data_IF_571925513768
#
_entry.id   IF_571925513768
#
_cell.length_a   1.000
_cell.length_b   1.000
_cell.length_c   1.000
_cell.angle_alpha   90.00
_cell.angle_beta   90.00
_cell.angle_gamma   90.00
#
_symmetry.space_group_name_H-M   'P 1'
#
loop_
_entity.id
_entity.type
_entity.pdbx_description
1 polymer ?
#
# COMPACT_ATOMS: atom_id res chain seq x y z
N UNK A 1 -9.42 38.33 -47.30
CA UNK A 1 -10.39 38.11 -47.08
C UNK A 1 -10.06 37.23 -47.42
N UNK A 2 -8.71 35.56 -47.07
CA UNK A 2 -8.93 35.28 -45.79
C UNK A 2 -10.53 34.83 -45.45
N UNK A 3 -10.45 32.72 -45.77
CA UNK A 3 -11.12 31.67 -45.11
C UNK A 3 -10.80 30.91 -45.83
N UNK A 4 -9.49 30.32 -45.71
CA UNK A 4 -8.89 28.98 -46.28
C UNK A 4 -7.90 28.54 -45.18
N UNK A 5 -8.10 28.23 -43.80
CA UNK A 5 -7.02 27.33 -43.01
C UNK A 5 -7.55 26.55 -41.97
N UNK A 6 -9.09 26.51 -41.38
CA UNK A 6 -9.16 25.77 -40.44
C UNK A 6 -9.60 24.42 -40.84
N UNK A 7 -9.91 24.29 -41.69
CA UNK A 7 -10.64 23.02 -41.93
C UNK A 7 -9.60 21.98 -42.14
N UNK A 8 -8.57 22.12 -42.75
CA UNK A 8 -7.56 20.62 -42.90
C UNK A 8 -6.31 20.47 -41.79
N UNK A 9 -6.76 21.45 -40.60
CA UNK A 9 -5.63 21.63 -39.44
C UNK A 9 -6.74 20.52 -38.41
N UNK A 10 -8.50 20.30 -38.86
CA UNK A 10 -9.28 20.01 -37.78
C UNK A 10 -9.28 18.17 -38.22
N UNK A 11 -9.25 18.21 -39.46
CA UNK A 11 -9.01 16.60 -40.18
C UNK A 11 -7.82 16.66 -39.97
N UNK A 12 -6.75 16.95 -39.58
CA UNK A 12 -5.05 16.44 -39.82
C UNK A 12 -5.27 15.92 -38.13
N UNK A 13 -5.67 16.56 -37.58
CA UNK A 13 -5.67 16.04 -36.08
C UNK A 13 -6.75 15.65 -35.54
N UNK A 14 -7.72 15.04 -36.20
CA UNK A 14 -8.66 14.42 -35.92
C UNK A 14 -8.09 13.00 -37.02
N UNK A 15 -7.33 12.59 -37.80
CA UNK A 15 -6.51 11.71 -38.58
C UNK A 15 -5.31 11.24 -37.63
N UNK A 16 -5.05 12.10 -36.81
CA UNK A 16 -3.41 11.95 -36.25
C UNK A 16 -3.95 10.84 -34.87
N UNK A 17 -5.13 11.87 -34.11
CA UNK A 17 -5.74 10.84 -33.12
C UNK A 17 -6.29 9.25 -33.37
N UNK A 18 -6.99 9.21 -34.53
CA UNK A 18 -7.75 7.88 -35.19
C UNK A 18 -6.26 6.84 -35.37
N UNK A 19 -5.30 7.65 -36.07
CA UNK A 19 -4.06 6.76 -35.92
C UNK A 19 -3.30 6.31 -34.67
N UNK A 20 -3.24 7.33 -34.25
CA UNK A 20 -2.89 7.22 -32.25
C UNK A 20 -3.39 5.82 -31.83
N UNK A 21 -4.89 5.93 -31.52
CA UNK A 21 -5.65 4.95 -31.07
C UNK A 21 -5.81 3.60 -31.82
N UNK A 22 -5.44 3.46 -33.27
CA UNK A 22 -5.06 2.45 -34.39
C UNK A 22 -3.28 2.01 -33.73
N UNK A 23 -2.60 2.30 -33.61
CA UNK A 23 -1.69 2.11 -33.55
C UNK A 23 -1.57 1.48 -31.62
N UNK A 24 -2.29 1.96 -30.49
CA UNK A 24 -2.45 1.75 -29.20
C UNK A 24 -3.44 0.11 -29.04
N UNK A 25 -3.98 0.06 -30.45
CA UNK A 25 -5.08 -0.99 -30.26
C UNK A 25 -4.64 -1.97 -29.77
N UNK A 26 -4.86 -3.44 -29.56
CA UNK A 26 -4.57 -4.76 -29.11
C UNK A 26 -5.14 -5.64 -30.62
N UNK A 27 -6.31 -4.90 -31.04
CA UNK A 27 -6.58 -5.47 -32.07
C UNK A 27 -6.06 -5.27 -33.71
N UNK A 28 -4.95 -4.31 -33.52
CA UNK A 28 -4.29 -3.64 -34.56
C UNK A 28 -3.18 -4.80 -35.17
N UNK A 29 -3.77 -5.31 -36.98
CA UNK A 29 -2.87 -5.97 -37.49
C UNK A 29 -1.61 -5.74 -37.40
N UNK A 30 -0.58 -6.47 -37.55
CA UNK A 30 1.02 -6.47 -37.64
C UNK A 30 1.45 -5.79 -38.97
N UNK A 31 0.75 -6.21 -39.60
CA UNK A 31 1.21 -5.01 -40.73
C UNK A 31 0.91 -3.41 -40.72
N UNK A 32 0.19 -3.15 -39.97
CA UNK A 32 -0.58 -1.55 -39.83
C UNK A 32 0.35 -1.05 -39.11
N UNK A 33 0.85 -2.11 -37.63
CA UNK A 33 2.01 -1.24 -36.45
C UNK A 33 2.70 -1.47 -37.40
N UNK A 34 3.63 -2.12 -38.25
CA UNK A 34 4.97 -2.01 -38.85
C UNK A 34 5.01 -0.74 -39.44
N UNK A 35 3.79 -0.29 -40.38
CA UNK A 35 3.89 0.75 -41.11
C UNK A 35 3.65 2.16 -39.77
N UNK A 36 3.22 2.04 -38.71
CA UNK A 36 3.03 2.65 -38.18
C UNK A 36 4.46 3.19 -37.39
N UNK A 37 5.41 2.19 -37.07
CA UNK A 37 6.62 2.15 -36.26
C UNK A 37 7.41 3.20 -37.03
N UNK A 38 7.26 3.03 -38.16
CA UNK A 38 8.40 4.03 -39.15
C UNK A 38 8.12 5.62 -39.58
N UNK A 39 6.55 5.58 -38.78
CA UNK A 39 6.61 6.95 -39.16
C UNK A 39 6.98 8.44 -38.98
N UNK A 40 6.95 9.43 -39.72
CA UNK A 40 7.83 10.58 -39.10
C UNK A 40 7.28 11.14 -37.35
N UNK A 41 6.44 11.20 -37.41
CA UNK A 41 5.33 11.49 -36.62
C UNK A 41 5.70 10.39 -35.27
N UNK A 42 6.59 10.94 -34.13
CA UNK A 42 7.22 10.51 -32.75
C UNK A 42 5.96 9.60 -32.55
N UNK A 43 4.74 10.67 -32.14
CA UNK A 43 3.68 10.03 -31.44
C UNK A 43 2.89 8.82 -31.79
N UNK A 44 3.02 8.59 -32.93
CA UNK A 44 2.59 7.48 -33.68
C UNK A 44 3.31 6.48 -33.47
N UNK A 45 4.89 6.31 -33.76
CA UNK A 45 5.59 5.20 -33.24
C UNK A 45 5.79 4.92 -31.51
N UNK A 46 5.36 6.15 -30.76
CA UNK A 46 5.57 5.61 -29.37
C UNK A 46 3.95 5.23 -29.31
N UNK A 47 3.11 5.36 -30.07
CA UNK A 47 1.84 4.64 -29.78
C UNK A 47 2.06 3.12 -30.37
N UNK A 48 2.88 2.55 -30.83
CA UNK A 48 3.10 1.37 -31.67
C UNK A 48 3.98 0.80 -30.18
N UNK A 49 5.12 1.38 -29.95
CA UNK A 49 5.52 1.06 -28.88
C UNK A 49 5.37 0.70 -27.46
N UNK A 50 3.78 1.35 -27.47
CA UNK A 50 2.85 0.71 -26.11
C UNK A 50 1.76 0.07 -26.36
N UNK A 51 1.53 -0.37 -27.73
CA UNK A 51 0.97 -1.42 -27.96
C UNK A 51 0.98 -2.81 -27.00
N UNK A 52 0.18 -3.15 -26.23
CA UNK A 52 0.53 -5.02 -25.45
C UNK A 52 0.63 -5.85 -25.89
N UNK A 53 0.48 -5.75 -27.68
CA UNK A 53 0.76 -6.77 -28.39
C UNK A 53 1.33 -6.47 -29.38
N UNK A 54 2.53 -5.27 -29.17
CA UNK A 54 3.53 -4.91 -30.13
C UNK A 54 4.45 -6.03 -30.16
N UNK A 55 4.31 -7.17 -31.75
CA UNK A 55 5.53 -7.85 -32.08
C UNK A 55 7.38 -7.48 -31.30
N UNK A 56 8.10 -8.41 -30.61
CA UNK A 56 9.56 -8.02 -30.10
C UNK A 56 10.23 -7.68 -31.52
N UNK A 57 9.98 -7.94 -32.58
CA UNK A 57 10.85 -7.11 -33.77
C UNK A 57 10.44 -5.96 -33.89
N UNK A 58 9.76 -5.18 -33.88
CA UNK A 58 8.93 -4.03 -34.06
C UNK A 58 9.77 -3.44 -32.33
N UNK A 59 9.35 -3.64 -31.41
CA UNK A 59 10.49 -3.14 -30.10
C UNK A 59 11.68 -3.06 -30.21
N UNK A 60 12.34 -4.10 -30.83
CA UNK A 60 14.04 -3.84 -30.94
C UNK A 60 13.98 -3.12 -32.43
N UNK A 61 13.61 -2.65 -33.13
CA UNK A 61 13.44 -1.44 -33.73
C UNK A 61 13.34 -0.33 -33.06
N UNK A 62 12.30 -0.40 -32.74
CA UNK A 62 11.99 1.51 -31.73
C UNK A 62 12.86 1.31 -30.74
N UNK A 63 13.34 0.62 -29.69
CA UNK A 63 14.25 0.57 -28.89
C UNK A 63 15.83 1.72 -29.35
N UNK A 64 16.18 2.22 -30.19
CA UNK A 64 17.01 2.71 -31.20
C UNK A 64 16.51 4.11 -31.20
N UNK A 65 15.17 4.23 -31.09
CA UNK A 65 14.14 5.39 -31.51
C UNK A 65 15.46 6.61 -31.17
N UNK A 66 15.57 7.91 -32.01
CA UNK A 66 16.20 8.56 -31.06
C UNK A 66 15.56 9.19 -30.40
N UNK A 67 14.59 9.38 -30.44
CA UNK A 67 13.47 9.87 -28.88
C UNK A 67 13.03 9.22 -27.64
N UNK A 68 13.80 10.02 -26.52
CA UNK A 68 13.09 8.93 -25.19
C UNK A 68 11.93 8.10 -25.00
N UNK A 69 11.05 9.75 -25.78
CA UNK A 69 9.68 9.28 -25.24
C UNK A 69 9.12 7.73 -26.29
N UNK A 70 9.67 7.26 -26.96
CA UNK A 70 9.39 6.21 -27.97
C UNK A 70 10.58 5.18 -27.15
N UNK A 71 11.31 5.41 -27.12
CA UNK A 71 12.09 3.96 -26.03
C UNK A 71 11.63 3.79 -24.65
N UNK A 72 10.97 4.78 -23.15
CA UNK A 72 10.44 4.49 -22.69
C UNK A 72 9.48 3.97 -22.72
N UNK A 73 8.46 4.24 -24.18
CA UNK A 73 7.24 3.29 -24.09
C UNK A 73 7.93 2.20 -24.31
N UNK A 74 8.93 1.60 -25.05
CA UNK A 74 9.54 0.40 -25.04
C UNK A 74 9.52 -0.28 -23.83
N UNK A 75 10.03 0.19 -22.87
CA UNK A 75 11.14 -0.09 -21.60
C UNK A 75 9.73 -0.70 -21.16
N UNK A 76 8.54 0.25 -21.08
CA UNK A 76 7.01 -0.05 -20.19
C UNK A 76 5.74 -0.90 -20.46
N UNK A 77 6.61 -1.35 -21.80
CA UNK A 77 5.63 -2.39 -22.58
C UNK A 77 5.92 -3.84 -21.90
N UNK A 78 4.64 -4.62 -21.40
CA UNK A 78 4.65 -5.82 -20.73
C UNK A 78 5.43 -6.97 -21.66
N UNK A 79 5.15 -6.87 -22.69
CA UNK A 79 5.82 -7.39 -24.44
C UNK A 79 7.67 -7.21 -24.33
N UNK A 80 7.97 -6.29 -23.64
CA UNK A 80 9.36 -5.72 -23.27
C UNK A 80 10.44 -7.40 -23.39
N UNK A 81 11.07 -7.75 -24.24
CA UNK A 81 11.98 -8.79 -24.83
C UNK A 81 13.19 -8.77 -23.26
N UNK A 82 13.54 -9.81 -22.45
CA UNK A 82 14.79 -9.38 -21.72
C UNK A 82 16.06 -8.54 -21.98
N UNK A 83 16.68 -9.34 -23.42
CA UNK A 83 17.45 -8.43 -23.63
C UNK A 83 17.37 -7.02 -24.42
N UNK A 84 16.06 -6.28 -24.22
CA UNK A 84 15.70 -5.25 -24.23
C UNK A 84 15.84 -4.89 -22.76
N UNK A 85 14.97 -5.13 -22.29
CA UNK A 85 14.95 -4.51 -20.75
C UNK A 85 16.63 -4.39 -20.34
N UNK A 86 17.15 -5.79 -20.46
CA UNK A 86 18.86 -5.42 -20.38
C UNK A 86 19.69 -3.87 -20.89
N UNK A 87 19.12 -3.63 -22.12
CA UNK A 87 19.75 -2.65 -22.77
C UNK A 87 18.97 -1.32 -21.85
N UNK A 88 17.62 -1.21 -21.93
CA UNK A 88 17.36 0.19 -21.50
C UNK A 88 17.68 0.44 -19.82
N UNK A 89 17.89 -0.92 -19.17
CA UNK A 89 18.58 -0.76 -17.84
C UNK A 89 19.88 0.69 -17.56
N UNK A 90 20.64 1.07 -18.88
CA UNK A 90 21.44 1.53 -18.60
C UNK A 90 21.08 2.49 -20.24
N UNK A 91 19.89 3.19 -20.23
CA UNK A 91 19.87 4.07 -21.27
C UNK A 91 20.15 5.32 -20.63
N UNK A 92 20.81 6.32 -21.68
CA UNK A 92 21.22 7.58 -21.33
C UNK A 92 20.76 8.60 -20.56
N UNK A 93 18.82 8.11 -20.78
CA UNK A 93 17.88 9.17 -20.41
C UNK A 93 16.87 8.46 -19.08
N UNK A 94 17.10 9.27 -17.95
CA UNK A 94 16.91 8.41 -17.15
C UNK A 94 15.41 8.23 -17.10
N UNK A 95 14.38 9.02 -18.30
CA UNK A 95 12.81 8.68 -17.93
C UNK A 95 13.09 7.17 -18.43
N UNK A 96 13.80 6.79 -19.39
CA UNK A 96 13.75 5.59 -20.20
C UNK A 96 14.23 4.72 -18.88
N UNK A 97 14.69 4.89 -18.23
CA UNK A 97 15.17 4.07 -16.86
C UNK A 97 14.15 3.43 -16.04
N UNK A 98 13.29 5.14 -15.73
CA UNK A 98 12.02 5.08 -14.70
C UNK A 98 11.13 4.06 -15.38
N UNK A 99 10.87 4.39 -16.85
CA UNK A 99 9.74 3.65 -17.56
C UNK A 99 9.61 1.68 -17.42
N UNK A 100 11.50 1.58 -17.58
CA UNK A 100 11.69 0.21 -17.32
C UNK A 100 11.07 -0.19 -15.66
N UNK A 101 11.79 0.64 -14.85
CA UNK A 101 11.60 0.25 -13.49
C UNK A 101 10.00 -0.25 -13.02
N UNK A 102 9.15 0.48 -14.02
CA UNK A 102 7.59 0.36 -13.73
C UNK A 102 7.45 -0.65 -14.18
N UNK A 103 8.32 -1.63 -15.20
CA UNK A 103 7.69 -2.50 -16.33
C UNK A 103 6.94 -3.83 -15.18
N UNK A 104 5.95 -3.69 -15.13
CA UNK A 104 5.17 -5.42 -14.38
C UNK A 104 5.67 -6.44 -14.44
N UNK A 105 6.41 -6.49 -15.62
CA UNK A 105 7.25 -7.98 -15.92
C UNK A 105 9.21 -7.48 -16.05
N UNK A 106 9.45 -6.74 -15.38
CA UNK A 106 10.81 -6.72 -15.26
C UNK A 106 11.80 -7.63 -14.18
N UNK A 107 12.68 -8.14 -15.26
CA UNK A 107 13.51 -9.03 -14.90
C UNK A 107 14.32 -8.58 -13.33
N UNK A 108 14.28 -10.60 -12.68
CA UNK A 108 14.79 -10.27 -11.32
C UNK A 108 16.15 -9.63 -11.14
N UNK A 109 16.67 -10.09 -11.96
CA UNK A 109 18.37 -9.20 -12.22
C UNK A 109 18.49 -7.98 -12.35
N UNK A 110 17.17 -7.21 -12.90
CA UNK A 110 17.14 -5.97 -13.07
C UNK A 110 17.33 -5.27 -11.60
N UNK A 111 16.14 -5.62 -10.77
CA UNK A 111 15.71 -4.79 -9.71
C UNK A 111 17.35 -4.23 -9.10
N UNK A 112 18.64 -5.08 -8.64
CA UNK A 112 19.56 -5.01 -7.85
C UNK A 112 20.49 -3.60 -9.05
N UNK A 113 20.20 -3.75 -10.50
CA UNK A 113 20.88 -2.63 -10.95
C UNK A 113 20.07 -1.19 -11.21
N UNK A 114 19.12 -1.40 -11.18
CA UNK A 114 18.10 0.31 -10.91
C UNK A 114 17.93 0.41 -9.62
N UNK A 115 18.25 -0.97 -8.32
CA UNK A 115 17.95 0.16 -6.94
C UNK A 115 19.46 0.63 -7.04
N UNK A 116 20.00 1.01 -7.54
CA UNK A 116 21.80 1.45 -7.19
C UNK A 116 21.67 2.72 -8.66
N UNK A 117 20.27 3.28 -9.20
CA UNK A 117 20.52 4.81 -10.10
C UNK A 117 20.54 5.86 -9.03
N UNK A 118 20.98 6.61 -10.03
CA UNK A 118 21.40 8.06 -9.17
C UNK A 118 20.27 8.58 -9.32
N UNK A 119 18.86 8.30 -10.03
CA UNK A 119 17.75 8.92 -10.39
C UNK A 119 16.12 8.71 -9.26
N UNK A 120 16.04 9.29 -8.43
CA UNK A 120 14.53 9.30 -7.78
C UNK A 120 14.04 8.56 -8.19
N UNK A 121 13.33 9.32 -9.05
CA UNK A 121 11.86 8.44 -10.09
C UNK A 121 12.32 6.93 -10.40
N UNK A 122 13.70 6.64 -10.47
CA UNK A 122 13.73 5.44 -10.85
C UNK A 122 13.79 4.62 -9.62
N UNK A 123 14.71 4.84 -8.63
CA UNK A 123 14.89 4.00 -7.05
C UNK A 123 12.93 3.78 -6.09
N UNK A 124 12.26 5.07 -6.81
CA UNK A 124 10.76 5.15 -6.30
C UNK A 124 9.53 4.35 -7.10
N UNK A 125 10.38 4.19 -8.39
CA UNK A 125 9.44 3.39 -8.73
C UNK A 125 9.79 1.17 -8.69
N UNK A 126 11.66 1.32 -8.10
CA UNK A 126 11.53 -0.07 -7.75
C UNK A 126 11.11 -0.52 -6.09
N UNK A 127 11.81 0.38 -5.57
CA UNK A 127 10.88 0.71 -4.12
C UNK A 127 8.98 0.33 -3.88
N UNK A 128 8.76 1.07 -4.84
CA UNK A 128 6.81 0.40 -5.07
C UNK A 128 6.63 -0.58 -6.02
N UNK A 129 7.80 -1.07 -6.23
CA UNK A 129 7.23 -2.28 -7.37
C UNK A 129 6.47 -3.77 -6.29
N UNK A 130 5.48 -4.20 -6.70
CA UNK A 130 5.36 -5.55 -6.45
C UNK A 130 5.52 -6.49 -6.30
N UNK A 131 7.54 -6.95 -7.07
CA UNK A 131 7.99 -7.78 -7.16
C UNK A 131 9.20 -7.54 -6.82
N UNK A 132 9.75 -6.26 -6.34
CA UNK A 132 10.49 -6.41 -5.78
C UNK A 132 11.30 -6.98 -5.05
N UNK A 133 12.51 -7.51 -4.51
CA UNK A 133 12.80 -9.01 -4.14
C UNK A 133 13.56 -7.59 -2.66
N UNK A 134 13.42 -8.51 -1.56
CA UNK A 134 13.31 -8.20 -0.42
C UNK A 134 14.92 -7.35 -0.04
N UNK A 135 16.17 -7.84 -0.40
CA UNK A 135 17.40 -7.13 -0.34
C UNK A 135 17.41 -5.78 -0.83
N UNK A 136 16.79 -5.50 -2.16
CA UNK A 136 17.04 -4.30 -2.74
C UNK A 136 15.77 -3.24 -1.95
N UNK A 137 14.64 -3.63 -1.32
CA UNK A 137 14.20 -2.99 -0.39
C UNK A 137 14.82 -2.31 0.54
N UNK A 138 15.96 -3.12 1.73
CA UNK A 138 16.80 -2.70 2.72
C UNK A 138 17.97 -1.57 1.75
N UNK A 139 18.22 -1.72 0.93
CA UNK A 139 19.33 -0.80 0.11
C UNK A 139 18.76 0.56 0.23
N UNK A 140 16.94 0.57 -0.48
CA UNK A 140 16.83 1.84 -0.66
C UNK A 140 16.47 2.25 0.73
N UNK A 141 15.80 1.40 1.52
CA UNK A 141 15.34 2.17 2.64
C UNK A 141 16.82 2.97 3.53
N UNK A 142 17.81 3.00 3.16
CA UNK A 142 19.04 3.89 3.54
C UNK A 142 18.87 5.17 2.37
N UNK A 143 17.84 5.49 1.52
CA UNK A 143 18.36 6.49 0.77
C UNK A 143 17.48 7.67 0.91
N UNK A 144 16.52 8.65 0.39
CA UNK A 144 16.38 9.85 0.40
C UNK A 144 14.62 9.64 0.74
N UNK A 145 14.49 10.67 1.46
CA UNK A 145 13.17 10.19 2.29
C UNK A 145 11.55 10.23 1.03
N UNK A 146 12.07 10.20 0.11
CA UNK A 146 10.67 10.21 -0.99
C UNK A 146 10.55 8.62 -1.13
N UNK A 147 12.07 8.00 -1.35
CA UNK A 147 12.28 6.85 -2.00
C UNK A 147 11.92 5.57 -0.27
N UNK A 148 12.85 6.28 0.85
CA UNK A 148 12.21 5.55 1.93
C UNK A 148 10.36 5.36 1.90
N UNK A 149 9.88 6.28 2.04
CA UNK A 149 8.15 6.54 1.85
C UNK A 149 8.15 5.19 1.03
N UNK A 150 8.26 5.30 -0.58
CA UNK A 150 8.16 4.07 -1.28
C UNK A 150 8.43 2.69 -0.80
N UNK A 151 9.39 2.78 -0.42
CA UNK A 151 9.61 1.36 0.98
C UNK A 151 8.93 1.07 1.75
N UNK A 152 8.16 1.66 2.48
CA UNK A 152 7.31 1.94 3.67
C UNK A 152 6.34 1.53 2.95
N UNK A 153 5.63 2.03 1.74
CA UNK A 153 4.51 2.07 1.52
C UNK A 153 4.31 0.55 0.01
N UNK A 154 5.46 -0.06 0.01
CA UNK A 154 5.50 -1.47 -0.59
C UNK A 154 4.73 -2.58 0.43
N UNK A 155 3.68 -3.11 -0.78
CA UNK A 155 3.04 -4.39 0.01
C UNK A 155 4.06 -5.42 0.14
N UNK A 156 5.27 -5.30 -0.11
CA UNK A 156 5.93 -6.62 0.21
C UNK A 156 6.88 -6.37 1.27
N UNK A 157 7.31 -5.30 1.74
CA UNK A 157 8.02 -4.67 2.81
C UNK A 157 7.50 -5.71 3.87
N UNK A 158 8.90 -6.08 4.16
CA UNK A 158 8.91 -6.54 5.38
C UNK A 158 8.87 -6.21 7.14
N UNK A 159 8.13 -6.87 8.02
CA UNK A 159 7.40 -6.19 9.16
C UNK A 159 8.97 -5.60 10.21
N UNK A 160 9.86 -6.55 9.76
CA UNK A 160 11.37 -5.88 10.33
C UNK A 160 11.46 -4.56 9.81
N UNK A 161 11.94 -4.43 8.59
CA UNK A 161 11.93 -3.17 7.73
C UNK A 161 10.87 -1.76 8.03
N UNK A 162 9.43 -2.36 8.18
CA UNK A 162 8.67 -1.29 8.44
C UNK A 162 8.71 -0.81 9.99
N UNK A 163 9.43 -1.61 11.05
CA UNK A 163 9.57 -1.69 12.06
C UNK A 163 10.94 -0.86 12.08
N UNK A 164 11.68 -0.54 11.07
CA UNK A 164 12.68 -0.17 11.19
C UNK A 164 12.22 1.46 10.99
N UNK A 165 11.94 1.70 10.33
CA UNK A 165 11.30 3.05 9.25
C UNK A 165 9.73 3.51 10.26
N UNK A 166 9.87 3.11 11.80
CA UNK A 166 8.63 3.59 12.51
C UNK A 166 9.39 4.88 13.05
N UNK A 167 11.40 4.63 13.27
CA UNK A 167 11.45 5.87 13.96
C UNK A 167 12.06 6.94 12.53
N UNK A 168 11.75 7.11 11.39
CA UNK A 168 12.31 7.87 11.11
C UNK A 168 12.01 9.18 10.97
N UNK A 169 12.92 10.04 10.53
CA UNK A 169 13.08 11.09 11.03
C UNK A 169 11.55 12.04 9.52
N UNK A 170 11.51 11.61 8.65
CA UNK A 170 10.69 12.25 7.83
C UNK A 170 9.01 12.08 7.99
N UNK A 171 8.08 12.53 8.62
CA UNK A 171 6.78 12.39 8.85
C UNK A 171 6.07 11.57 7.13
N UNK A 172 6.63 11.78 6.16
CA UNK A 172 6.36 10.85 4.90
C UNK A 172 6.32 9.52 4.95
N UNK A 173 7.39 9.43 5.49
CA UNK A 173 8.00 7.69 5.52
C UNK A 173 7.48 7.12 7.23
N UNK A 174 7.26 7.95 7.62
CA UNK A 174 5.85 7.54 8.96
C UNK A 174 4.79 7.51 8.89
N UNK A 175 4.31 8.33 8.13
CA UNK A 175 2.84 8.21 7.40
C UNK A 175 2.52 6.98 6.30
N UNK A 176 4.03 6.88 5.49
CA UNK A 176 3.76 5.35 4.73
C UNK A 176 3.57 4.34 5.38
N UNK A 177 4.46 4.02 6.66
CA UNK A 177 4.43 3.01 7.40
C UNK A 177 2.54 2.62 8.23
N UNK A 178 2.13 3.97 8.47
CA UNK A 178 0.79 3.99 9.07
C UNK A 178 0.13 3.74 7.94
N UNK A 179 -0.08 3.83 6.47
CA UNK A 179 -0.96 3.42 5.72
C UNK A 179 -0.87 2.21 5.05
N UNK A 180 0.56 1.40 5.63
CA UNK A 180 0.62 0.09 5.23
C UNK A 180 -0.26 -0.85 5.52
N UNK A 181 -1.01 -1.71 4.22
CA UNK A 181 -2.02 -2.54 5.27
C UNK A 181 -1.62 -3.68 5.45
N UNK A 182 -0.39 -4.55 5.49
CA UNK A 182 0.53 -5.68 5.90
C UNK A 182 1.57 -4.97 7.43
N UNK A 183 1.47 -3.27 7.74
CA UNK A 183 1.90 -3.10 9.07
C UNK A 183 1.35 -3.87 9.93
N UNK A 184 2.13 -4.44 10.95
CA UNK A 184 1.34 -5.09 11.83
C UNK A 184 0.62 -3.92 13.20
N UNK A 185 -0.58 -4.47 13.68
CA UNK A 185 -1.06 -4.15 14.21
C UNK A 185 -0.23 -3.48 15.57
N UNK A 186 0.66 -4.23 16.57
CA UNK A 186 1.73 -3.95 17.18
C UNK A 186 2.72 -2.80 16.87
N UNK A 187 3.23 -2.81 15.97
CA UNK A 187 3.73 -1.51 15.58
C UNK A 187 3.38 -0.14 15.52
N UNK A 188 1.98 -0.44 14.54
CA UNK A 188 0.74 1.07 14.68
C UNK A 188 1.02 1.51 16.35
N UNK A 189 0.89 0.74 17.11
CA UNK A 189 0.57 1.08 18.29
C UNK A 189 1.78 2.45 18.42
N UNK A 190 2.75 2.19 18.07
CA UNK A 190 4.15 3.46 18.38
C UNK A 190 3.65 4.04 17.62
N UNK A 191 2.77 4.06 16.51
CA UNK A 191 2.86 5.44 15.30
C UNK A 191 1.43 6.10 16.04
N UNK A 192 0.79 5.37 16.71
CA UNK A 192 -0.38 6.03 17.82
C UNK A 192 -0.41 7.15 18.65
N UNK A 193 0.57 7.14 18.86
CA UNK A 193 1.42 8.02 20.00
C UNK A 193 2.39 9.10 19.17
N UNK A 194 2.47 9.12 18.15
CA UNK A 194 3.45 9.97 17.03
C UNK A 194 2.95 11.82 17.53
N UNK A 195 3.93 12.57 17.07
CA UNK A 195 3.28 13.68 17.74
C UNK A 195 2.90 14.62 16.66
N UNK A 196 3.00 13.78 15.23
CA UNK A 196 2.15 14.32 13.99
C UNK A 196 1.13 13.72 13.89
N UNK A 197 -0.15 14.56 14.13
CA UNK A 197 -1.54 14.43 14.11
C UNK A 197 -1.96 13.42 12.55
N UNK A 198 -1.76 13.71 11.67
CA UNK A 198 -1.77 13.00 10.39
C UNK A 198 -1.47 11.56 10.40
N UNK A 199 -0.11 11.54 10.81
CA UNK A 199 0.30 9.86 11.28
C UNK A 199 -0.48 9.37 12.23
N UNK A 200 -0.88 9.60 13.10
CA UNK A 200 -2.35 9.04 14.27
C UNK A 200 -3.84 8.83 13.49
N UNK A 201 -4.03 9.41 12.50
CA UNK A 201 -5.63 9.93 12.14
C UNK A 201 -4.80 8.48 10.36
N UNK A 202 -3.80 8.40 10.56
CA UNK A 202 -3.44 7.39 9.20
C UNK A 202 -3.69 5.93 10.14
N UNK A 203 -3.29 6.09 11.41
CA UNK A 203 -3.24 4.50 12.20
C UNK A 203 -4.42 4.51 12.58
N UNK A 204 -5.34 5.43 12.82
CA UNK A 204 -6.84 5.12 12.95
C UNK A 204 -7.28 4.25 11.94
N UNK A 205 -7.53 4.88 10.72
CA UNK A 205 -8.13 4.28 9.45
C UNK A 205 -7.30 3.04 8.89
N UNK A 206 -6.03 2.23 9.76
CA UNK A 206 -5.47 1.33 9.23
C UNK A 206 -6.34 -0.37 9.76
N UNK A 207 -6.49 -0.82 9.26
CA UNK A 207 -6.85 -1.74 9.56
C UNK A 207 -6.73 -3.20 10.22
N UNK A 208 -5.05 -2.95 10.42
CA UNK A 208 -4.64 -3.82 11.16
C UNK A 208 -4.41 -3.32 12.97
N UNK A 209 -5.09 -1.93 13.35
CA UNK A 209 -4.56 -1.29 14.03
C UNK A 209 -5.49 -1.50 15.08
N UNK A 210 -4.83 -2.01 16.41
CA UNK A 210 -5.45 -3.45 17.57
C UNK A 210 -6.48 -2.14 18.42
N UNK A 211 -7.68 -3.35 19.00
CA UNK A 211 -8.91 -2.43 19.26
C UNK A 211 -8.59 -1.32 20.92
N UNK A 212 -6.84 -1.56 21.65
CA UNK A 212 -6.70 -0.96 22.47
C UNK A 212 -6.20 0.56 21.67
N UNK A 213 -5.41 0.58 20.77
CA UNK A 213 -4.92 1.80 20.57
C UNK A 213 -5.80 2.57 19.59
N UNK A 214 -7.27 1.90 19.11
CA UNK A 214 -8.00 2.43 18.18
C UNK A 214 -8.57 3.25 19.22
N UNK A 215 -9.10 2.19 20.43
CA UNK A 215 -9.69 3.24 21.59
C UNK A 215 -9.06 4.07 21.89
N UNK A 216 -7.57 4.35 22.14
CA UNK A 216 -7.05 5.31 22.69
C UNK A 216 -7.02 6.41 21.82
N UNK A 217 -7.06 6.24 20.45
CA UNK A 217 -7.04 7.47 19.29
C UNK A 217 -8.44 7.78 19.34
N UNK A 218 -9.17 6.97 19.89
CA UNK A 218 -10.85 7.77 20.04
C UNK A 218 -10.74 8.94 21.13
N UNK A 219 -10.25 8.92 21.98
CA UNK A 219 -9.65 10.07 22.80
C UNK A 219 -8.69 11.03 22.70
N UNK A 220 -8.07 10.76 21.23
CA UNK A 220 -7.03 11.58 20.70
C UNK A 220 -7.23 13.36 21.42
N UNK A 221 -7.03 14.28 21.57
CA UNK A 221 -7.30 15.98 21.48
C UNK A 221 -7.04 16.48 20.49
N UNK A 222 -7.13 15.83 19.37
CA UNK A 222 -7.24 16.23 17.87
C UNK A 222 -8.46 15.59 17.53
N UNK A 223 -9.83 16.93 17.14
CA UNK A 223 -10.70 16.49 16.71
C UNK A 223 -10.64 15.08 15.43
N UNK A 224 -9.84 15.86 14.15
CA UNK A 224 -9.80 14.78 13.05
C UNK A 224 -9.19 13.17 13.64
N UNK A 225 -8.21 13.21 14.28
CA UNK A 225 -7.86 12.06 14.90
C UNK A 225 -9.30 11.01 15.52
N UNK A 226 -9.50 11.70 16.66
CA UNK A 226 -10.90 11.34 17.29
C UNK A 226 -11.85 10.80 16.02
N UNK A 227 -11.97 11.49 15.54
CA UNK A 227 -13.38 11.11 14.34
C UNK A 227 -12.96 10.30 13.55
N UNK A 228 -11.56 10.23 12.85
CA UNK A 228 -11.10 8.71 12.00
C UNK A 228 -11.29 7.30 13.07
N UNK A 229 -11.00 7.64 14.17
CA UNK A 229 -11.06 6.40 15.06
C UNK A 229 -11.91 5.93 15.09
N UNK A 230 -13.42 7.06 15.53
CA UNK A 230 -14.25 6.68 15.81
C UNK A 230 -15.71 5.96 14.38
N UNK A 231 -15.13 6.56 13.53
CA UNK A 231 -15.72 5.62 12.32
C UNK A 231 -14.99 4.57 12.51
N UNK A 232 -13.86 4.16 12.02
CA UNK A 232 -13.50 2.87 11.91
C UNK A 232 -13.95 1.98 13.11
N UNK A 233 -13.70 2.15 14.55
CA UNK A 233 -14.86 1.44 15.74
C UNK A 233 -16.22 1.25 15.36
N UNK A 234 -16.88 2.20 15.05
CA UNK A 234 -18.12 1.75 13.99
C UNK A 234 -17.96 0.74 13.09
N UNK A 235 -17.22 0.76 12.13
CA UNK A 235 -16.92 -0.21 11.21
C UNK A 235 -16.74 -1.60 11.41
N UNK A 236 -16.15 -1.82 12.86
CA UNK A 236 -15.44 -2.89 13.13
C UNK A 236 -16.43 -4.35 13.52
N UNK A 237 -16.04 -5.24 12.47
CA UNK A 237 -16.74 -6.33 13.03
C UNK A 237 -16.87 -6.87 14.28
N UNK A 238 -17.72 -7.98 14.34
CA UNK A 238 -17.61 -8.48 15.41
C UNK A 238 -16.93 -9.34 16.08
N UNK A 239 -15.86 -9.75 15.66
CA UNK A 239 -14.68 -10.72 16.09
C UNK A 239 -13.61 -10.03 16.28
N UNK A 240 -13.37 -8.72 15.61
CA UNK A 240 -12.36 -7.80 16.33
C UNK A 240 -12.73 -7.03 18.07
N UNK A 241 -14.04 -7.53 18.07
CA UNK A 241 -14.18 -7.23 19.78
C UNK A 241 -14.34 -8.10 20.58
N UNK A 242 -14.68 -8.98 20.04
CA UNK A 242 -14.18 -10.53 20.35
C UNK A 242 -12.57 -10.70 20.74
N UNK A 243 -11.80 -10.32 20.08
CA UNK A 243 -10.09 -10.24 19.75
C UNK A 243 -9.65 -9.01 20.93
N UNK A 244 -10.91 -8.06 21.48
CA UNK A 244 -10.21 -7.16 22.29
C UNK A 244 -10.64 -7.57 23.48
N UNK A 245 -11.33 -8.39 23.45
CA UNK A 245 -11.65 -9.08 25.15
C UNK A 245 -10.58 -10.30 25.60
N UNK A 246 -10.75 -11.25 24.69
CA UNK A 246 -9.54 -11.81 24.84
C UNK A 246 -8.24 -11.52 24.84
N UNK A 247 -7.87 -10.63 24.56
CA UNK A 247 -6.54 -9.91 24.64
C UNK A 247 -6.63 -9.40 26.12
N UNK A 248 -7.72 -9.21 26.78
CA UNK A 248 -7.53 -8.84 28.25
C UNK A 248 -8.10 -7.18 28.67
N UNK A 249 -8.47 -6.71 27.16
CA UNK A 249 -9.56 -5.45 27.55
C UNK A 249 -11.21 -5.81 28.04
N UNK A 250 -11.41 -5.10 28.54
CA UNK A 250 -13.34 -5.21 29.29
C UNK A 250 -13.70 -4.14 29.31
N UNK A 251 -14.92 -3.60 29.00
CA UNK A 251 -16.09 -2.65 29.50
C UNK A 251 -15.61 -1.99 30.76
N UNK A 252 -14.87 -2.55 31.74
CA UNK A 252 -14.54 -1.17 32.73
C UNK A 252 -12.93 -1.35 32.76
N UNK A 253 -12.08 -1.86 31.48
CA UNK A 253 -11.41 -1.24 31.20
C UNK A 253 -10.89 0.23 31.78
N UNK A 254 -10.20 1.02 32.69
CA UNK A 254 -9.91 2.49 32.61
C UNK A 254 -8.68 2.49 31.48
N UNK A 255 -8.84 3.40 30.29
CA UNK A 255 -7.98 3.77 29.38
C UNK A 255 -7.49 5.18 29.75
N UNK A 256 -6.29 5.18 29.91
CA UNK A 256 -5.65 6.74 29.48
C UNK A 256 -4.96 7.14 28.10
N UNK A 257 -5.92 8.01 27.85
CA UNK A 257 -5.07 8.35 26.57
C UNK A 257 -3.67 9.06 26.72
N UNK A 258 -2.48 8.87 26.64
CA UNK A 258 -0.72 8.82 26.40
C UNK A 258 -0.28 10.62 26.11
N UNK A 259 -1.46 11.34 25.30
CA UNK A 259 -0.80 12.65 24.85
C UNK A 259 -1.95 13.88 25.67
N UNK A 260 -3.46 13.44 25.99
CA UNK A 260 -3.96 14.56 26.42
C UNK A 260 -4.24 14.03 28.01
N UNK A 261 -4.06 12.67 28.37
CA UNK A 261 -4.39 12.50 30.12
C UNK A 261 -5.59 12.20 30.12
N UNK A 262 -6.62 12.55 29.34
CA UNK A 262 -7.97 11.79 29.63
C UNK A 262 -8.28 10.82 30.30
N UNK A 263 -8.76 10.27 31.00
CA UNK A 263 -9.28 8.65 31.53
C UNK A 263 -10.83 8.60 31.27
N UNK A 264 -11.15 7.49 30.96
CA UNK A 264 -12.40 7.03 30.99
C UNK A 264 -12.36 5.27 31.12
N UNK A 265 -13.83 4.55 30.82
CA UNK A 265 -13.78 3.21 31.03
C UNK A 265 -13.95 2.98 29.65
N UNK A 266 -13.60 2.18 29.32
CA UNK A 266 -14.05 1.26 28.01
C UNK A 266 -15.46 1.36 27.00
N UNK A 267 -15.85 0.78 28.26
CA UNK A 267 -17.81 0.87 28.11
C UNK A 267 -18.32 2.06 28.15
N UNK A 268 -17.97 3.20 28.91
CA UNK A 268 -18.20 4.99 28.77
C UNK A 268 -17.57 5.38 27.43
N UNK A 269 -16.54 5.26 26.95
CA UNK A 269 -15.80 5.80 25.99
C UNK A 269 -17.07 5.06 24.31
N UNK A 270 -17.09 3.68 24.76
CA UNK A 270 -17.81 3.31 23.43
C UNK A 270 -19.60 3.86 23.40
N UNK A 271 -19.96 4.19 24.67
CA UNK A 271 -21.47 4.24 24.47
C UNK A 271 -21.44 5.99 24.12
N UNK A 272 -20.16 6.94 24.94
CA UNK A 272 -20.41 8.06 24.13
C UNK A 272 -20.44 8.49 22.72
N UNK A 273 -19.41 7.70 22.31
CA UNK A 273 -18.95 7.66 20.60
C UNK A 273 -20.03 6.48 20.13
N UNK A 274 -21.19 6.85 20.17
CA UNK A 274 -21.96 6.11 19.73
C UNK A 274 -21.68 4.43 18.87
N UNK A 275 -21.05 3.93 19.97
CA UNK A 275 -20.24 2.36 19.01
C UNK A 275 -20.74 0.99 20.05
N UNK A 276 -22.12 1.29 19.80
CA UNK A 276 -23.09 0.15 20.52
C UNK A 276 -23.19 -0.72 19.97
N UNK A 277 -22.42 -1.72 19.04
CA UNK A 277 -22.29 -2.81 18.26
C UNK A 277 -21.04 -2.81 19.32
N UNK A 278 -20.32 -2.39 18.78
CA UNK A 278 -18.64 -2.88 19.90
C UNK A 278 -18.87 -3.40 21.48
N UNK A 279 -19.74 -2.14 22.22
CA UNK A 279 -20.08 -2.54 24.01
C UNK A 279 -20.75 -3.73 23.81
N UNK A 280 -21.89 -3.95 22.53
CA UNK A 280 -22.91 -5.28 22.84
C UNK A 280 -21.99 -6.45 22.81
N UNK A 281 -20.65 -6.63 21.56
CA UNK A 281 -20.22 -7.57 21.60
C UNK A 281 -18.78 -8.29 22.55
N UNK A 282 -18.41 -6.69 23.09
CA UNK A 282 -17.24 -6.96 24.04
C UNK A 282 -18.09 -7.36 25.51
N UNK A 283 -19.64 -6.97 25.91
CA UNK A 283 -20.05 -7.72 26.59
C UNK A 283 -20.69 -9.36 26.72
N UNK A 284 -21.14 -9.74 25.06
CA UNK A 284 -21.55 -10.74 25.34
C UNK A 284 -20.41 -11.87 25.27
N UNK A 285 -19.27 -11.44 24.59
CA UNK A 285 -17.79 -12.41 25.10
C UNK A 285 -17.85 -12.24 26.40
N UNK A 286 -17.82 -11.13 27.17
CA UNK A 286 -17.44 -11.45 28.86
C UNK A 286 -18.32 -11.97 29.44
N UNK A 287 -19.27 -12.35 29.24
CA UNK A 287 -20.35 -13.00 29.52
C UNK A 287 -20.06 -14.46 29.48
N UNK A 288 -19.72 -14.76 27.50
CA UNK A 288 -19.04 -16.21 27.56
C UNK A 288 -17.99 -16.75 28.47
N UNK A 289 -17.01 -15.66 28.34
CA UNK A 289 -15.92 -16.05 29.19
C UNK A 289 -16.13 -16.55 30.68
N UNK A 290 -17.21 -15.74 31.31
CA UNK A 290 -17.42 -16.24 32.98
C UNK A 290 -18.21 -17.20 32.82
N UNK A 291 -19.37 -17.39 31.87
CA UNK A 291 -19.95 -18.53 32.01
C UNK A 291 -18.94 -20.04 31.84
N UNK A 292 -18.10 -20.03 30.83
CA UNK A 292 -17.31 -20.41 30.82
C UNK A 292 -16.54 -21.48 31.80
N UNK A 293 -15.49 -20.36 32.37
CA UNK A 293 -14.94 -20.35 33.89
C UNK A 293 -15.61 -20.86 35.04
N UNK A 294 -17.11 -20.46 35.04
CA UNK A 294 -17.80 -20.93 36.17
C UNK A 294 -18.19 -22.68 36.16
N UNK A 295 -18.40 -23.04 34.95
CA UNK A 295 -18.60 -24.26 34.58
C UNK A 295 -17.44 -24.92 33.97
N UNK A 296 -15.75 -24.73 34.40
CA UNK A 296 -14.70 -25.09 34.47
C UNK A 296 -14.37 -25.34 36.13
N UNK A 297 -14.86 -24.70 36.94
CA UNK A 297 -14.43 -24.74 38.10
C UNK A 297 -15.59 -25.77 39.45
N UNK A 298 -14.85 -26.86 39.47
CA UNK A 298 -15.18 -28.32 40.17
C UNK A 298 -16.25 -27.79 41.17
N UNK A 299 -17.65 -27.72 41.38
CA UNK A 299 -18.45 -27.40 42.67
C UNK A 299 -17.64 -27.75 44.11
N UNK A 300 -17.72 -27.61 45.25
CA UNK A 300 -17.07 -27.93 46.17
C UNK A 300 -17.94 -29.38 46.57
N UNK A 301 -19.14 -29.57 46.45
CA UNK A 301 -19.36 -30.95 46.21
C UNK A 301 -18.61 -32.01 45.75
N UNK A 302 -17.97 -31.41 44.64
CA UNK A 302 -17.30 -32.56 43.88
C UNK A 302 -15.97 -32.50 44.84
N UNK A 303 -15.26 -31.54 45.48
CA UNK A 303 -14.06 -31.72 45.65
C UNK A 303 -14.52 -32.91 47.45
N UNK A 304 -15.50 -32.91 47.96
CA UNK A 304 -15.92 -33.38 48.33
C UNK A 304 -15.72 -35.05 49.02
N UNK A 305 -16.25 -35.79 47.56
CA UNK A 305 -16.70 -36.76 47.14
C UNK A 305 -14.90 -37.74 46.54
N UNK A 306 -14.11 -36.74 46.18
CA UNK A 306 -12.52 -37.36 45.78
C UNK A 306 -11.73 -37.87 46.90
N UNK A 307 -11.83 -37.15 48.52
CA UNK A 307 -10.93 -37.38 49.75
C UNK A 307 -11.45 -38.17 50.25
N UNK A 308 -12.95 -38.73 50.33
CA UNK A 308 -13.42 -39.99 51.00
C UNK A 308 -12.82 -41.81 50.37
N UNK A 309 -12.46 -41.65 49.40
CA UNK A 309 -12.07 -43.19 48.78
C UNK A 309 -10.59 -43.49 49.00
N UNK A 310 -9.89 -43.03 50.09
CA UNK A 310 -8.38 -43.63 50.83
C UNK A 310 -8.67 -43.45 52.24
N UNK A 311 -9.48 -44.18 52.86
CA UNK A 311 -9.15 -45.39 53.82
C UNK A 311 -10.12 -46.76 53.85
N UNK A 312 -9.13 -47.41 53.00
CA UNK A 312 -9.47 -48.87 54.20
C UNK A 312 -8.39 -50.08 53.11
#
# INVERSE_FOLDING_TARGET
MFFEKEGDQFVAKQTDRVLLATAQSTSTPIETLEALSKHEDSMLRHGVASNPKCPPKLLETLVTDPLELVRSAVASNPACPPNLQQLLAHDEHWYVRTALASNVNLQEDLFNTLSQDDEEDVLCNIASHHQCPEKDLYVLADDLAPVRACVASNKTCPAELLKTLLADESDEVRIAVAENINCPGELLGHLATDDEEYIRAEVAKNQNTLPHHLLLLAMDPVKHVQNAAIVSLQSKPTDYWQLAVTSGLSLDTTLINPISQRSQTCGDLLISSDVSSGYQSMQAEELTLAINKATETPSPAQKAKSTTTMRM
#
